data_IF_204281056372
#
_entry.id   IF_204281056372
#
_cell.length_a   1.000
_cell.length_b   1.000
_cell.length_c   1.000
_cell.angle_alpha   90.00
_cell.angle_beta   90.00
_cell.angle_gamma   90.00
#
_symmetry.space_group_name_H-M   'P 1'
#
loop_
_entity.id
_entity.type
_entity.pdbx_description
1 polymer ?
#
# COMPACT_ATOMS: atom_id res chain seq x y z
N UNK A 1 22.08 1.50 7.14
CA UNK A 1 20.76 2.36 8.05
C UNK A 1 19.90 2.24 7.03
N UNK A 2 18.68 2.52 6.89
CA UNK A 2 18.01 3.60 6.16
C UNK A 2 16.73 4.45 6.87
N UNK A 3 16.72 3.53 8.13
CA UNK A 3 15.84 4.89 8.86
C UNK A 3 15.89 4.11 10.73
N UNK A 4 15.94 5.41 11.51
CA UNK A 4 16.03 5.35 12.21
C UNK A 4 14.86 5.77 13.38
N UNK A 5 14.85 5.69 14.80
CA UNK A 5 13.25 6.15 15.31
C UNK A 5 13.42 7.62 15.73
N UNK A 6 15.09 7.89 15.87
CA UNK A 6 15.52 9.40 16.32
C UNK A 6 15.48 10.43 15.04
N UNK A 7 16.22 9.70 14.26
CA UNK A 7 16.47 10.31 12.59
C UNK A 7 15.91 10.46 11.63
N UNK A 8 14.84 9.23 11.69
CA UNK A 8 14.10 9.53 10.63
C UNK A 8 14.75 8.64 9.30
N UNK A 9 14.32 9.11 7.90
CA UNK A 9 14.67 8.39 7.44
C UNK A 9 16.23 8.72 6.69
N UNK A 10 17.13 8.12 6.61
CA UNK A 10 18.35 8.12 6.01
C UNK A 10 18.78 7.79 4.81
N UNK A 11 19.26 8.81 4.46
CA UNK A 11 20.20 8.26 2.60
C UNK A 11 21.64 7.31 3.18
N UNK A 12 21.49 5.79 2.58
CA UNK A 12 22.63 5.29 2.33
C UNK A 12 23.72 5.65 1.79
N UNK A 13 24.99 5.65 1.31
CA UNK A 13 25.97 5.98 0.43
C UNK A 13 25.26 4.39 -0.25
N UNK A 14 25.34 3.46 0.10
CA UNK A 14 24.96 3.03 -1.22
C UNK A 14 23.28 2.40 -1.28
N UNK A 15 23.34 2.86 -2.80
CA UNK A 15 22.02 3.19 -3.17
C UNK A 15 20.97 1.53 -3.62
N UNK A 16 21.43 0.75 -3.12
CA UNK A 16 20.65 -0.47 -3.35
C UNK A 16 19.81 -0.48 -1.87
N UNK A 17 20.35 0.07 -0.68
CA UNK A 17 19.96 0.12 0.98
C UNK A 17 18.60 0.50 0.80
N UNK A 18 18.34 2.02 0.22
CA UNK A 18 17.47 3.16 0.09
C UNK A 18 16.17 2.25 -0.80
N UNK A 19 16.73 1.74 -1.91
CA UNK A 19 15.70 1.66 -2.70
C UNK A 19 15.24 0.33 -2.21
N UNK A 20 15.74 -0.67 -1.63
CA UNK A 20 15.29 -2.09 -0.85
C UNK A 20 13.82 -1.79 0.00
N UNK A 21 14.64 -0.29 0.87
CA UNK A 21 13.71 0.22 1.72
C UNK A 21 12.87 0.59 1.22
N UNK A 22 12.34 1.40 0.35
CA UNK A 22 11.49 2.19 -0.84
C UNK A 22 10.78 0.94 -1.16
N UNK A 23 10.98 -0.02 -1.69
CA UNK A 23 10.08 -1.26 -1.88
C UNK A 23 9.30 -2.23 -0.69
N UNK A 24 10.10 -2.09 0.51
CA UNK A 24 9.91 -2.78 1.69
C UNK A 24 8.39 -1.66 1.93
N UNK A 25 8.64 -0.34 2.02
CA UNK A 25 7.27 0.62 2.34
C UNK A 25 6.26 0.34 1.55
N UNK A 26 6.34 0.13 -0.09
CA UNK A 26 5.12 -0.27 -0.93
C UNK A 26 4.63 -1.44 -0.77
N UNK A 27 5.66 -2.88 -0.23
CA UNK A 27 5.08 -3.79 0.17
C UNK A 27 4.29 -4.08 1.71
N UNK A 28 4.57 -3.38 2.36
CA UNK A 28 3.57 -2.97 3.66
C UNK A 28 2.23 -2.46 3.32
N UNK A 29 2.42 -1.03 2.40
CA UNK A 29 0.83 -0.35 2.47
C UNK A 29 0.03 -1.40 1.34
N UNK A 30 0.98 -2.18 0.33
CA UNK A 30 0.03 -3.11 -0.26
C UNK A 30 -1.01 -4.00 0.61
N UNK A 31 -0.28 -4.45 1.64
CA UNK A 31 -0.67 -5.79 2.08
C UNK A 31 -2.00 -5.00 3.29
N UNK A 32 -1.59 -3.69 3.45
CA UNK A 32 -2.62 -3.04 4.76
C UNK A 32 -3.63 -2.57 3.40
N UNK A 33 -3.61 -1.87 2.46
CA UNK A 33 -4.57 -1.83 1.75
C UNK A 33 -5.30 -2.90 1.31
N UNK A 34 -4.71 -3.95 0.77
CA UNK A 34 -5.51 -5.50 0.54
C UNK A 34 -6.27 -6.03 1.84
N UNK A 35 -5.73 -6.04 3.22
CA UNK A 35 -6.45 -6.00 4.05
C UNK A 35 -7.64 -5.32 4.65
N UNK A 36 -7.64 -3.90 4.71
CA UNK A 36 -8.42 -3.44 4.65
C UNK A 36 -9.99 -3.27 3.31
N UNK A 37 -9.56 -3.44 2.30
CA UNK A 37 -10.56 -3.65 1.31
C UNK A 37 -11.01 -5.64 1.75
N UNK A 38 -10.20 -6.30 1.67
CA UNK A 38 -10.94 -7.37 2.11
C UNK A 38 -11.81 -8.07 3.19
N UNK A 39 -11.37 -7.26 4.34
CA UNK A 39 -11.26 -7.56 5.70
C UNK A 39 -12.39 -6.27 6.18
N UNK A 40 -12.09 -4.99 5.42
CA UNK A 40 -13.23 -4.15 6.15
C UNK A 40 -14.56 -3.73 5.05
N UNK A 41 -14.18 -3.36 3.91
CA UNK A 41 -14.96 -2.48 2.91
C UNK A 41 -15.69 -3.73 2.13
N UNK A 42 -15.11 -4.76 2.20
CA UNK A 42 -15.78 -5.76 0.71
C UNK A 42 -17.43 -6.31 1.76
N UNK A 43 -16.69 -6.59 2.75
CA UNK A 43 -18.25 -6.79 3.59
C UNK A 43 -18.85 -5.63 4.03
N UNK A 44 -18.59 -4.40 4.03
CA UNK A 44 -19.46 -3.66 4.14
C UNK A 44 -20.51 -3.00 2.72
N UNK A 45 -19.83 -3.28 1.79
CA UNK A 45 -20.47 -3.11 0.40
C UNK A 45 -21.38 -4.79 -0.11
N UNK A 46 -20.95 -5.91 0.53
CA UNK A 46 -21.91 -7.24 0.15
C UNK A 46 -22.92 -6.56 1.43
N UNK A 47 -23.23 -5.75 2.62
CA UNK A 47 -24.38 -5.50 2.98
C UNK A 47 -25.06 -4.80 2.97
N UNK A 48 -24.65 -3.55 2.14
CA UNK A 48 -25.19 -2.00 1.20
C UNK A 48 -24.56 -2.08 0.44
N UNK A 49 -24.96 -2.92 -0.55
CA UNK A 49 -24.81 -2.92 -2.26
C UNK A 49 -25.02 -1.26 -2.89
N UNK A 50 -26.35 -1.01 -2.78
CA UNK A 50 -26.23 0.15 -2.69
C UNK A 50 -26.13 1.77 -1.99
N UNK A 51 -25.13 1.44 -1.43
CA UNK A 51 -24.13 2.60 -0.91
C UNK A 51 -23.59 3.45 -1.90
N UNK A 52 -23.37 4.27 -2.01
CA UNK A 52 -23.01 4.67 -3.13
C UNK A 52 -21.20 5.19 -2.85
N UNK A 53 -21.38 5.58 -1.30
CA UNK A 53 -20.06 5.55 -0.69
C UNK A 53 -19.14 4.63 -0.70
N UNK A 54 -19.37 3.38 -0.34
CA UNK A 54 -19.04 1.99 -0.74
C UNK A 54 -18.17 1.84 -1.48
N UNK A 55 -19.02 2.00 -1.97
CA UNK A 55 -18.56 1.80 -3.65
C UNK A 55 -18.28 2.64 -4.44
N UNK A 56 -17.88 3.76 -4.49
CA UNK A 56 -16.90 4.40 -4.65
C UNK A 56 -15.22 4.50 -3.70
N UNK A 57 -15.36 3.90 -2.59
CA UNK A 57 -14.16 3.73 -1.85
C UNK A 57 -13.53 2.69 -2.07
N UNK A 58 -14.39 1.54 -2.64
CA UNK A 58 -13.87 0.11 -3.05
C UNK A 58 -13.18 0.63 -4.72
N UNK A 59 -13.46 1.05 -5.51
CA UNK A 59 -13.32 1.99 -6.76
C UNK A 59 -12.04 2.25 -6.45
N UNK A 60 -11.57 3.22 -5.45
CA UNK A 60 -10.77 4.12 -5.35
C UNK A 60 -9.35 3.36 -4.48
N UNK A 61 -9.87 2.53 -3.40
CA UNK A 61 -8.87 1.79 -3.08
C UNK A 61 -8.04 0.54 -3.84
N UNK A 62 -9.46 -0.04 -5.04
CA UNK A 62 -8.82 -0.60 -6.15
C UNK A 62 -7.81 -0.09 -6.38
N UNK A 63 -7.83 1.30 -7.47
CA UNK A 63 -6.77 1.77 -8.16
C UNK A 63 -5.25 1.76 -7.44
N UNK A 64 -5.71 2.28 -6.00
CA UNK A 64 -4.20 2.29 -5.13
C UNK A 64 -3.71 1.13 -5.30
N UNK A 65 -4.23 0.13 -4.57
CA UNK A 65 -4.09 -1.21 -4.85
C UNK A 65 -3.50 -2.13 -5.87
N UNK A 66 -3.77 -1.32 -7.30
CA UNK A 66 -3.23 -2.11 -8.63
C UNK A 66 -1.73 -0.89 -8.74
N UNK A 67 -1.46 0.12 -8.44
CA UNK A 67 -0.53 0.80 -8.08
C UNK A 67 0.33 0.42 -7.45
N UNK A 68 0.37 0.04 -5.85
CA UNK A 68 1.35 -0.73 -5.27
C UNK A 68 1.65 -1.59 -5.59
N UNK A 69 0.68 -2.92 -6.97
CA UNK A 69 1.03 -4.14 -6.98
C UNK A 69 2.12 -3.94 -8.34
N UNK A 70 1.50 -2.55 -9.28
CA UNK A 70 3.09 -2.50 -10.10
C UNK A 70 4.48 -1.82 -9.66
N UNK A 71 4.35 -1.39 -7.99
CA UNK A 71 5.72 -0.49 -8.09
C UNK A 71 6.27 -1.98 -7.08
N UNK A 72 5.82 -2.85 -6.64
CA UNK A 72 6.22 -3.92 -6.06
C UNK A 72 7.09 -5.13 -7.03
N UNK A 73 6.71 -4.65 -8.05
CA UNK A 73 7.15 -6.35 -9.35
C UNK A 73 8.08 -5.49 -10.13
N UNK A 74 8.13 -4.12 -9.88
CA UNK A 74 9.34 -3.29 -11.02
C UNK A 74 10.48 -3.67 -10.58
N UNK A 75 11.27 -5.06 -10.73
CA UNK A 75 12.16 -5.01 -10.78
C UNK A 75 13.27 -4.70 -11.85
N UNK A 76 14.57 -3.98 -11.73
CA UNK A 76 15.41 -3.12 -12.77
C UNK A 76 16.08 -3.82 -13.82
#
# INVERSE_FOLDING_TARGET
MTHSRSEGFQLSEDPEIWVAYERAIFMTELHRIANVITGIIAPHARRQPSDEWVRLVLEQLGGVKATLEVLTRMER
#
